data_IF_665636692320
#
_entry.id   IF_665636692320
#
_cell.length_a   1.000
_cell.length_b   1.000
_cell.length_c   1.000
_cell.angle_alpha   90.00
_cell.angle_beta   90.00
_cell.angle_gamma   90.00
#
_symmetry.space_group_name_H-M   'P 1'
#
loop_
_entity.id
_entity.type
_entity.pdbx_description
1 polymer ?
#
# COMPACT_ATOMS: atom_id res chain seq x y z
N UNK A 1 11.38 -16.05 5.22
CA UNK A 1 10.02 -15.82 4.44
C UNK A 1 10.51 -14.60 3.72
N UNK A 2 10.60 -14.01 2.50
CA UNK A 2 10.44 -13.11 2.23
C UNK A 2 8.69 -13.08 1.69
N UNK A 3 8.48 -11.61 1.83
CA UNK A 3 7.42 -11.00 1.87
C UNK A 3 7.26 -10.41 0.50
N UNK A 4 8.15 -10.29 -0.43
CA UNK A 4 7.90 -9.94 -1.94
C UNK A 4 7.61 -10.52 -2.89
N UNK A 5 6.92 -10.29 -3.73
CA UNK A 5 6.36 -11.30 -5.11
C UNK A 5 7.42 -11.49 -5.37
N UNK A 6 7.39 -12.61 -6.74
CA UNK A 6 7.97 -12.89 -7.70
C UNK A 6 8.24 -11.81 -8.79
N UNK A 7 9.28 -11.46 -9.46
CA UNK A 7 9.27 -10.02 -10.47
C UNK A 7 8.46 -9.97 -11.49
N UNK A 8 6.87 -9.91 -10.94
CA UNK A 8 5.84 -10.34 -12.20
C UNK A 8 4.71 -9.56 -11.36
N UNK A 9 4.55 -8.24 -12.31
CA UNK A 9 2.96 -7.38 -11.28
C UNK A 9 1.90 -6.91 -12.69
N UNK A 10 0.52 -7.14 -11.82
CA UNK A 10 -0.24 -6.48 -13.23
C UNK A 10 -0.04 -5.35 -13.60
N UNK A 11 0.73 -4.00 -12.22
CA UNK A 11 1.34 -2.84 -12.72
C UNK A 11 1.95 -2.83 -14.18
N UNK A 12 2.90 -3.55 -14.47
CA UNK A 12 3.74 -3.61 -15.51
C UNK A 12 3.15 -4.43 -16.69
N UNK A 13 2.10 -5.28 -16.08
CA UNK A 13 2.09 -6.41 -17.33
C UNK A 13 3.43 -7.50 -17.57
N UNK A 14 4.38 -7.63 -16.50
CA UNK A 14 5.46 -8.32 -16.94
C UNK A 14 5.10 -9.79 -15.74
N UNK A 15 5.81 -10.92 -16.20
CA UNK A 15 5.90 -11.81 -15.50
C UNK A 15 7.29 -12.46 -15.49
N UNK A 16 7.83 -13.30 -14.58
CA UNK A 16 8.35 -13.95 -13.87
C UNK A 16 8.21 -15.38 -14.72
N UNK A 17 8.61 -16.01 -15.62
CA UNK A 17 8.70 -17.49 -15.87
C UNK A 17 9.36 -18.38 -15.55
N UNK A 18 10.70 -18.12 -14.56
CA UNK A 18 11.50 -19.27 -14.07
C UNK A 18 10.56 -20.24 -13.02
N UNK A 19 10.81 -21.16 -12.61
CA UNK A 19 10.60 -22.07 -11.42
C UNK A 19 11.49 -22.19 -10.52
N UNK A 20 12.58 -21.34 -10.81
CA UNK A 20 13.30 -20.97 -9.71
C UNK A 20 13.84 -19.99 -9.59
N UNK A 21 13.00 -19.19 -8.43
CA UNK A 21 12.69 -17.69 -7.96
C UNK A 21 13.88 -17.44 -6.49
N UNK A 22 14.55 -16.84 -6.76
CA UNK A 22 15.07 -16.12 -5.17
C UNK A 22 14.14 -15.75 -4.43
N UNK A 23 14.30 -16.02 -3.64
CA UNK A 23 12.91 -15.21 -2.37
C UNK A 23 13.16 -13.86 -2.14
N UNK A 24 14.47 -14.17 -1.97
CA UNK A 24 14.93 -11.75 -1.49
C UNK A 24 14.82 -10.89 -2.58
N UNK A 25 14.61 -11.99 -3.91
CA UNK A 25 14.61 -10.39 -4.61
C UNK A 25 13.49 -10.14 -5.53
N UNK A 26 12.99 -11.54 -5.85
CA UNK A 26 11.95 -12.61 -6.79
C UNK A 26 12.70 -12.55 -7.72
N UNK A 27 13.60 -12.79 -7.89
CA UNK A 27 14.65 -12.58 -9.33
C UNK A 27 14.61 -14.14 -9.80
N UNK A 28 14.89 -14.90 -11.40
CA UNK A 28 15.19 -15.80 -11.42
C UNK A 28 16.65 -16.34 -10.84
N UNK A 29 17.00 -17.79 -10.19
CA UNK A 29 18.07 -17.93 -9.83
C UNK A 29 19.17 -17.73 -10.82
N UNK A 30 19.12 -17.67 -12.08
CA UNK A 30 20.18 -17.57 -13.03
C UNK A 30 18.78 -16.51 -13.84
N UNK A 31 19.48 -15.36 -14.62
CA UNK A 31 19.32 -14.39 -15.41
C UNK A 31 19.97 -14.45 -16.78
N UNK A 32 19.13 -14.91 -18.09
CA UNK A 32 20.16 -15.15 -19.27
C UNK A 32 19.08 -13.77 -20.18
N UNK A 33 19.96 -13.87 -21.06
CA UNK A 33 19.13 -13.28 -22.49
C UNK A 33 18.20 -13.64 -23.49
N UNK A 34 18.64 -15.06 -22.99
CA UNK A 34 16.84 -16.03 -23.70
C UNK A 34 15.92 -16.52 -22.86
N UNK A 35 15.54 -14.97 -23.00
CA UNK A 35 14.08 -14.90 -21.34
C UNK A 35 12.81 -15.22 -22.87
N UNK A 36 11.99 -15.83 -22.59
CA UNK A 36 10.95 -16.02 -23.40
C UNK A 36 9.71 -14.95 -23.26
N UNK A 37 9.92 -14.02 -22.76
CA UNK A 37 9.50 -12.75 -22.64
C UNK A 37 9.76 -11.46 -21.30
N UNK A 38 9.47 -10.47 -21.44
CA UNK A 38 9.87 -9.14 -20.23
C UNK A 38 9.37 -9.60 -18.77
N UNK A 39 10.28 -9.54 -17.90
CA UNK A 39 9.80 -9.70 -16.58
C UNK A 39 10.40 -8.16 -15.89
N UNK A 40 9.83 -7.82 -15.07
CA UNK A 40 9.98 -6.50 -14.57
C UNK A 40 11.75 -5.95 -14.60
N UNK A 41 12.55 -6.58 -14.37
CA UNK A 41 13.63 -6.61 -14.96
C UNK A 41 14.29 -6.19 -15.94
N UNK A 42 13.72 -6.86 -17.05
CA UNK A 42 13.91 -6.75 -18.24
C UNK A 42 13.44 -5.54 -19.23
N UNK A 43 11.94 -5.25 -18.74
CA UNK A 43 11.35 -3.67 -18.96
C UNK A 43 12.32 -2.74 -18.08
N UNK A 44 12.88 -2.70 -16.61
CA UNK A 44 13.22 -1.28 -16.68
C UNK A 44 14.74 -1.57 -16.73
N UNK A 45 15.64 -1.98 -17.85
CA UNK A 45 17.10 -2.64 -18.28
C UNK A 45 16.73 -1.54 -19.79
N UNK A 46 15.13 -1.24 -20.58
CA UNK A 46 14.30 -0.88 -21.43
C UNK A 46 14.48 0.47 -20.98
N UNK A 47 13.12 0.61 -20.45
CA UNK A 47 12.29 1.67 -20.34
C UNK A 47 12.87 2.71 -18.89
N UNK A 48 13.61 2.41 -18.32
CA UNK A 48 14.89 3.04 -16.70
C UNK A 48 13.21 3.31 -15.53
N UNK A 49 13.28 4.52 -15.44
CA UNK A 49 12.64 4.87 -14.50
C UNK A 49 11.31 4.96 -14.96
N UNK A 50 10.82 4.99 -16.07
CA UNK A 50 9.09 5.06 -16.59
C UNK A 50 8.27 3.79 -15.80
N UNK A 51 9.18 2.76 -15.55
CA UNK A 51 8.61 1.07 -14.87
C UNK A 51 8.57 1.58 -13.57
N UNK A 52 8.47 2.47 -12.86
CA UNK A 52 7.94 2.74 -12.02
C UNK A 52 6.62 3.16 -11.44
N UNK A 53 6.09 3.87 -12.76
CA UNK A 53 4.68 3.78 -12.95
C UNK A 53 3.72 3.53 -14.07
N UNK A 54 2.72 3.19 -13.59
CA UNK A 54 1.30 2.40 -14.32
C UNK A 54 1.71 3.20 -15.55
N UNK A 55 2.02 2.01 -16.37
CA UNK A 55 1.64 2.17 -18.36
C UNK A 55 0.30 2.46 -18.52
N UNK A 56 -0.63 2.10 -17.74
CA UNK A 56 -2.14 2.43 -18.36
C UNK A 56 -2.94 3.04 -17.06
N UNK A 57 -3.08 4.62 -16.89
CA UNK A 57 -3.69 5.43 -16.67
C UNK A 57 -5.56 5.55 -17.10
N UNK A 58 -6.00 6.54 -15.84
CA UNK A 58 -7.56 6.54 -16.17
C UNK A 58 -8.65 5.28 -15.56
N UNK A 59 -8.62 3.92 -16.59
CA UNK A 59 -9.90 3.46 -16.28
C UNK A 59 -9.46 2.08 -14.76
N UNK A 60 -8.27 2.19 -14.69
CA UNK A 60 -7.88 1.07 -13.27
C UNK A 60 -7.65 1.56 -12.11
N UNK A 61 -7.84 0.81 -11.33
CA UNK A 61 -7.74 1.22 -9.72
C UNK A 61 -6.17 0.19 -8.81
N UNK A 62 -5.30 0.78 -8.67
CA UNK A 62 -3.75 0.05 -8.11
C UNK A 62 -3.85 -0.61 -6.66
N UNK A 63 -3.84 -1.76 -6.72
CA UNK A 63 -3.44 -2.72 -5.46
C UNK A 63 -2.31 -2.81 -5.33
N UNK A 64 -1.28 -3.15 -4.19
CA UNK A 64 -0.31 -3.26 -3.87
C UNK A 64 -0.36 -5.25 -4.38
N UNK A 65 0.89 -5.73 -4.85
CA UNK A 65 1.15 -7.29 -4.62
C UNK A 65 1.75 -7.69 -3.25
N UNK A 66 2.22 -6.80 -2.53
CA UNK A 66 3.25 -7.73 -1.81
C UNK A 66 2.15 -8.25 -0.64
N UNK A 67 3.05 -9.34 -0.31
CA UNK A 67 2.49 -10.07 1.38
C UNK A 67 3.12 -9.20 2.42
N UNK A 68 1.63 -8.46 3.01
CA UNK A 68 1.77 -7.83 4.37
C UNK A 68 2.24 -8.46 5.60
N UNK A 69 3.11 -8.90 6.24
CA UNK A 69 2.94 -9.60 7.69
C UNK A 69 1.75 -9.42 8.29
N UNK A 70 1.18 -8.12 8.66
CA UNK A 70 -0.45 -7.62 9.06
C UNK A 70 -1.16 -6.82 8.48
N UNK A 71 -2.62 -7.29 8.53
CA UNK A 71 -3.08 -7.11 8.01
C UNK A 71 -4.38 -6.35 8.91
N UNK A 72 -5.23 -5.45 8.50
CA UNK A 72 -6.73 -4.73 9.90
C UNK A 72 -7.31 -6.66 10.34
N UNK A 73 -7.20 -7.86 9.57
CA UNK A 73 -8.10 -8.75 10.07
C UNK A 73 -7.34 -8.82 11.26
N UNK A 74 -6.10 -9.06 11.41
CA UNK A 74 -5.14 -9.36 12.32
C UNK A 74 -5.41 -8.48 13.71
N UNK A 75 -6.34 -7.20 13.85
CA UNK A 75 -6.35 -6.38 14.61
C UNK A 75 -7.97 -6.27 15.06
N UNK A 76 -8.36 -6.39 16.79
CA UNK A 76 -9.55 -6.11 17.19
C UNK A 76 -9.11 -4.81 18.13
N UNK A 77 -10.10 -3.92 17.60
CA UNK A 77 -10.43 -2.75 18.83
C UNK A 77 -11.08 -3.38 20.33
N UNK A 78 -10.44 -2.72 21.13
CA UNK A 78 -11.46 -3.15 22.37
C UNK A 78 -11.68 -1.84 22.89
N UNK A 79 -12.85 -1.38 22.64
CA UNK A 79 -13.42 -0.05 23.48
C UNK A 79 -13.58 -0.28 24.82
N UNK A 80 -13.41 0.89 25.11
CA UNK A 80 -13.19 0.87 26.84
C UNK A 80 -14.52 2.59 26.96
N UNK A 81 -15.69 2.01 27.91
CA UNK A 81 -16.07 3.65 28.60
C UNK A 81 -15.66 4.21 29.54
N UNK A 82 -14.86 3.98 30.23
CA UNK A 82 -14.17 4.64 30.79
C UNK A 82 -13.07 5.35 30.48
N UNK A 83 -12.53 6.54 30.50
CA UNK A 83 -11.36 7.26 29.81
C UNK A 83 -11.48 7.94 28.81
N UNK A 84 -12.29 8.22 28.39
CA UNK A 84 -13.07 9.03 27.40
C UNK A 84 -12.48 10.85 27.58
N UNK A 85 -11.24 11.12 27.00
CA UNK A 85 -10.75 12.06 26.77
C UNK A 85 -11.57 13.53 25.94
N UNK A 86 -11.59 14.31 26.16
CA UNK A 86 -11.70 15.74 25.96
C UNK A 86 -13.74 15.94 26.05
N UNK A 87 -14.01 15.11 26.42
CA UNK A 87 -15.47 15.55 26.70
C UNK A 87 -16.28 14.93 28.34
N UNK A 88 -17.09 15.14 29.02
CA UNK A 88 -17.25 15.02 30.25
C UNK A 88 -17.61 13.30 30.31
N UNK A 89 -17.44 12.51 31.38
CA UNK A 89 -17.22 11.24 31.28
C UNK A 89 -19.03 10.71 31.86
N UNK A 90 -19.85 11.27 31.46
CA UNK A 90 -21.53 11.32 32.15
C UNK A 90 -21.99 10.38 30.33
N UNK A 91 -22.88 9.95 30.50
CA UNK A 91 -23.48 9.30 29.67
C UNK A 91 -24.12 10.16 28.58
N UNK A 92 -24.31 11.89 28.76
CA UNK A 92 -25.22 12.88 27.80
C UNK A 92 -24.09 13.28 26.97
N UNK A 93 -22.85 13.06 27.06
CA UNK A 93 -22.16 13.96 26.48
C UNK A 93 -20.73 12.99 25.87
N UNK A 94 -20.81 11.82 26.53
CA UNK A 94 -19.80 11.00 26.23
C UNK A 94 -20.34 9.90 24.56
N UNK A 95 -21.09 10.66 23.84
CA UNK A 95 -22.10 9.98 23.03
C UNK A 95 -20.98 9.40 21.94
N UNK A 96 -21.44 8.89 20.77
CA UNK A 96 -20.94 8.81 19.32
C UNK A 96 -20.79 9.96 18.36
N UNK A 97 -22.19 10.80 18.55
CA UNK A 97 -22.02 12.39 17.90
C UNK A 97 -21.14 13.18 18.57
N UNK A 98 -20.59 13.14 20.02
CA UNK A 98 -19.42 14.53 19.90
C UNK A 98 -18.21 14.11 19.55
N UNK A 99 -17.49 13.13 19.16
CA UNK A 99 -16.65 12.70 18.77
C UNK A 99 -15.83 13.74 17.83
N UNK A 100 -14.97 14.82 18.30
CA UNK A 100 -14.38 15.27 17.34
C UNK A 100 -13.10 14.21 16.41
N UNK A 101 -13.16 14.93 15.06
CA UNK A 101 -12.92 13.92 13.70
C UNK A 101 -11.27 14.76 13.08
N UNK A 102 -10.99 16.06 13.34
CA UNK A 102 -10.31 17.02 13.43
C UNK A 102 -9.23 16.43 13.29
N UNK A 103 -8.72 16.50 12.63
CA UNK A 103 -6.85 16.17 12.09
C UNK A 103 -6.35 17.14 11.54
N UNK A 104 -4.75 16.92 11.80
CA UNK A 104 -3.93 17.65 11.09
C UNK A 104 -2.61 16.48 10.60
N UNK A 105 -2.55 17.22 9.24
CA UNK A 105 -0.72 16.64 8.74
C UNK A 105 -0.09 17.45 8.25
N UNK A 106 1.03 16.98 8.02
CA UNK A 106 2.52 17.69 7.53
C UNK A 106 3.73 17.91 9.12
N UNK A 107 4.83 18.19 8.85
CA UNK A 107 5.48 18.46 9.46
C UNK A 107 6.12 19.76 9.94
N UNK A 108 6.32 20.94 8.82
CA UNK A 108 6.25 22.21 8.90
C UNK A 108 5.27 23.30 8.39
N UNK A 109 4.85 22.99 7.61
CA UNK A 109 3.28 23.52 7.14
C UNK A 109 2.49 22.57 6.93
N UNK A 110 1.90 22.45 8.26
CA UNK A 110 0.32 21.64 9.03
C UNK A 110 -1.00 22.19 8.19
N UNK A 111 -1.37 21.54 7.81
CA UNK A 111 -2.86 21.40 7.32
C UNK A 111 -3.73 20.89 8.01
N UNK A 112 -5.02 21.77 8.45
CA UNK A 112 -5.73 21.34 9.17
C UNK A 112 -7.27 20.51 8.20
N UNK A 113 -7.43 19.44 8.97
CA UNK A 113 -8.83 18.70 8.05
C UNK A 113 -9.67 18.44 8.78
N UNK A 114 -11.24 18.57 8.42
CA UNK A 114 -12.62 18.23 9.62
C UNK A 114 -12.52 16.69 9.61
N UNK A 115 -12.00 16.31 8.64
CA UNK A 115 -12.05 14.69 8.98
C UNK A 115 -10.82 13.96 8.85
N UNK A 116 -10.38 13.00 9.16
CA UNK A 116 -9.14 11.86 8.99
C UNK A 116 -8.65 11.15 7.72
N UNK A 117 -9.17 12.05 6.60
CA UNK A 117 -9.27 10.91 5.44
C UNK A 117 -8.66 11.52 4.50
N UNK A 118 -7.95 10.99 3.35
CA UNK A 118 -7.18 11.81 2.93
C UNK A 118 -6.84 10.78 1.35
N UNK A 119 -7.98 11.65 0.22
CA UNK A 119 -7.94 10.58 -0.69
C UNK A 119 -6.63 10.82 -1.35
N UNK A 120 -6.34 9.22 -1.93
CA UNK A 120 -4.86 9.31 -2.96
C UNK A 120 -5.18 10.00 -4.63
N UNK A 121 -3.88 10.73 -4.77
CA UNK A 121 -3.59 11.45 -5.86
C UNK A 121 -3.29 10.56 -7.08
N UNK A 122 -4.24 9.33 -7.52
CA UNK A 122 -3.96 8.48 -8.48
C UNK A 122 -4.48 9.04 -9.88
N UNK A 123 -4.06 9.14 -10.89
CA UNK A 123 -4.84 9.45 -12.30
C UNK A 123 -4.54 7.65 -12.57
#
# INVERSE_FOLDING_TARGET
MSLSPSMSSGFTAARNRSKYVSPLSGMCSLCTEECPGPCEIAQAAVLGKITVYPTTTGPNQIASEKDYPVDFSHFNINGRCFGAMGTEPDHEHAEIFNVDLASEYGCDNRVKLDLPIVLPALV
#
